data_IF_077359816882
#
_entry.id   IF_077359816882
#
_cell.length_a   1.000
_cell.length_b   1.000
_cell.length_c   1.000
_cell.angle_alpha   90.00
_cell.angle_beta   90.00
_cell.angle_gamma   90.00
#
_symmetry.space_group_name_H-M   'P 1'
#
loop_
_entity.id
_entity.type
_entity.pdbx_description
1 polymer ?
#
# COMPACT_ATOMS: atom_id res chain seq x y z
N UNK A 1 4.33 6.59 -5.04
CA UNK A 1 3.15 6.78 -4.57
C UNK A 1 2.51 7.99 -5.21
N UNK A 2 1.23 8.05 -5.09
CA UNK A 2 0.73 9.30 -6.04
C UNK A 2 -0.14 8.76 -6.70
N UNK A 3 -1.13 9.90 -7.39
CA UNK A 3 -2.48 10.21 -8.24
C UNK A 3 -2.32 8.82 -9.62
N UNK A 4 -2.98 7.89 -9.79
CA UNK A 4 -2.67 6.79 -10.68
C UNK A 4 -4.39 7.17 -11.54
N UNK A 5 -3.39 7.74 -12.44
CA UNK A 5 -4.48 8.05 -14.04
C UNK A 5 -5.66 7.07 -14.45
N UNK A 6 -4.56 5.39 -14.46
CA UNK A 6 -4.98 4.71 -15.10
C UNK A 6 -6.49 3.88 -14.49
N UNK A 7 -6.24 4.08 -12.83
CA UNK A 7 -7.44 3.65 -11.78
C UNK A 7 -8.24 4.93 -11.71
N UNK A 8 -7.78 5.81 -11.88
CA UNK A 8 -8.00 7.27 -11.27
C UNK A 8 -8.67 7.10 -9.10
N UNK A 9 -7.31 6.69 -8.79
CA UNK A 9 -7.07 6.85 -7.23
C UNK A 9 -5.66 6.92 -6.70
N UNK A 10 -5.38 7.35 -5.79
CA UNK A 10 -4.43 7.27 -4.79
C UNK A 10 -3.46 6.42 -4.46
N UNK A 11 -2.52 5.90 -4.69
CA UNK A 11 -1.73 4.45 -4.78
C UNK A 11 -0.24 4.61 -4.09
N UNK A 12 0.22 3.43 -3.52
CA UNK A 12 1.56 3.44 -3.50
C UNK A 12 1.97 2.24 -4.22
N UNK A 13 2.19 2.17 -5.34
CA UNK A 13 2.82 1.52 -6.50
C UNK A 13 4.65 0.77 -5.97
N UNK A 14 4.73 -0.06 -6.44
CA UNK A 14 6.32 -0.60 -6.58
C UNK A 14 6.62 -0.11 -4.99
N UNK A 15 6.34 -0.54 -3.98
CA UNK A 15 7.43 -0.29 -2.95
C UNK A 15 7.78 -1.62 -1.91
N UNK A 16 9.22 -1.29 -2.30
CA UNK A 16 10.34 -2.60 -1.84
C UNK A 16 11.36 -2.27 -0.91
N UNK A 17 11.63 -3.70 -0.02
CA UNK A 17 12.61 -3.80 0.79
C UNK A 17 13.72 -3.98 0.61
N UNK A 18 14.92 -3.39 0.03
CA UNK A 18 15.95 -4.50 0.05
C UNK A 18 15.95 -5.99 0.85
N UNK A 19 16.26 -6.95 0.38
CA UNK A 19 16.01 -8.26 0.64
C UNK A 19 17.02 -8.50 2.41
N UNK A 20 18.00 -7.37 2.46
CA UNK A 20 18.96 -7.81 3.65
C UNK A 20 18.57 -6.82 4.40
N UNK A 21 17.55 -6.40 4.42
CA UNK A 21 17.21 -4.98 5.54
C UNK A 21 14.76 -5.88 5.68
N UNK A 22 15.09 -6.20 5.05
CA UNK A 22 13.48 -7.40 5.64
C UNK A 22 13.62 -7.97 7.16
N UNK A 23 12.66 -7.62 7.52
CA UNK A 23 12.63 -8.44 8.93
C UNK A 23 12.81 -7.29 10.22
N UNK A 24 13.26 -5.89 9.75
CA UNK A 24 13.89 -5.12 10.77
C UNK A 24 12.48 -4.29 11.03
N UNK A 25 11.55 -4.04 10.67
CA UNK A 25 10.47 -2.86 10.81
C UNK A 25 10.41 -2.13 9.93
N UNK A 26 11.47 -1.82 9.00
CA UNK A 26 11.87 -0.48 7.66
C UNK A 26 10.83 -0.72 7.18
N UNK A 27 9.66 -1.64 6.30
CA UNK A 27 8.81 -1.69 5.71
C UNK A 27 7.04 -0.95 6.84
N UNK A 28 7.32 -1.02 7.51
CA UNK A 28 6.18 0.04 8.53
C UNK A 28 6.35 0.64 8.52
N UNK A 29 7.73 1.32 8.74
CA UNK A 29 8.26 3.09 8.97
C UNK A 29 8.63 3.62 7.65
N UNK A 30 8.67 2.99 6.88
CA UNK A 30 8.58 3.61 5.86
C UNK A 30 7.28 3.90 4.77
N UNK A 31 6.28 2.95 5.06
CA UNK A 31 4.96 2.88 4.73
C UNK A 31 4.08 4.26 5.51
N UNK A 32 4.29 4.27 6.84
CA UNK A 32 3.42 4.93 7.66
C UNK A 32 4.37 6.53 7.09
N UNK A 33 5.64 6.78 6.88
CA UNK A 33 5.94 8.22 6.43
C UNK A 33 5.24 8.39 4.87
N UNK A 34 5.15 7.64 3.95
CA UNK A 34 4.71 7.85 2.80
C UNK A 34 2.96 8.07 2.89
N UNK A 35 2.30 7.34 4.07
CA UNK A 35 0.88 7.58 3.99
C UNK A 35 0.47 9.02 4.31
N UNK A 36 1.63 9.59 5.73
CA UNK A 36 1.10 10.77 6.20
C UNK A 36 1.89 12.23 4.96
N UNK A 37 2.99 11.73 4.32
CA UNK A 37 3.09 12.91 3.09
C UNK A 37 1.37 12.72 2.06
N UNK A 38 1.11 11.49 1.66
CA UNK A 38 -0.15 11.62 1.13
C UNK A 38 -1.36 12.27 1.82
N UNK A 39 -1.39 11.98 3.51
CA UNK A 39 -2.58 12.45 4.38
C UNK A 39 -2.41 14.14 3.92
N UNK A 40 -1.39 14.81 3.63
CA UNK A 40 -1.22 15.94 3.10
C UNK A 40 -1.90 16.33 1.98
N UNK A 41 -2.30 15.71 1.08
CA UNK A 41 -3.18 15.89 -0.30
C UNK A 41 -4.56 16.08 0.00
N UNK A 42 -5.22 17.29 -0.24
CA UNK A 42 -6.68 17.95 0.00
C UNK A 42 -7.16 16.68 -0.35
N UNK A 43 -7.38 16.10 -1.64
CA UNK A 43 -8.12 15.78 -2.36
C UNK A 43 -7.81 13.67 -2.16
N UNK A 44 -7.14 13.81 -0.88
CA UNK A 44 -6.52 12.36 -1.43
C UNK A 44 -7.80 11.57 0.44
N UNK A 45 -8.36 10.61 0.32
CA UNK A 45 -9.38 10.17 0.91
C UNK A 45 -9.55 8.61 1.28
N UNK A 46 -8.45 8.15 0.16
CA UNK A 46 -8.52 6.25 0.21
C UNK A 46 -6.91 6.26 -0.34
N UNK A 47 -5.91 5.85 -0.46
CA UNK A 47 -4.82 5.08 -0.84
C UNK A 47 -5.00 3.48 -0.64
N UNK A 48 -4.65 3.09 -2.23
CA UNK A 48 -4.43 1.57 -2.68
C UNK A 48 -2.91 1.03 -2.92
N UNK A 49 -3.20 -0.19 -2.68
CA UNK A 49 -1.75 -1.01 -2.70
C UNK A 49 -2.47 -2.41 -3.47
N UNK A 50 -1.83 -2.68 -4.66
CA UNK A 50 -1.73 -3.98 -4.87
C UNK A 50 -0.49 -5.20 -4.63
N UNK A 51 -0.76 -6.72 -4.36
CA UNK A 51 0.07 -7.20 -4.13
C UNK A 51 -0.02 -8.92 -4.80
N UNK A 52 1.05 -9.33 -4.96
CA UNK A 52 0.76 -10.86 -5.30
C UNK A 52 -0.05 -11.70 -4.25
N UNK A 53 -1.22 -12.19 -4.57
CA UNK A 53 -1.85 -13.00 -3.46
C UNK A 53 -1.30 -14.20 -2.32
N UNK A 54 0.38 -14.53 -2.50
CA UNK A 54 0.88 -15.41 -2.52
C UNK A 54 2.21 -14.94 -1.50
N UNK A 55 2.12 -13.25 -1.79
CA UNK A 55 2.81 -12.32 -0.49
C UNK A 55 2.12 -12.08 0.46
N UNK A 56 2.09 -13.30 1.32
CA UNK A 56 1.90 -13.18 2.93
C UNK A 56 2.45 -12.04 4.00
N UNK A 57 3.51 -11.94 3.28
CA UNK A 57 4.53 -10.72 4.17
C UNK A 57 3.96 -9.31 3.89
N UNK A 58 3.04 -8.97 2.35
CA UNK A 58 2.92 -8.06 2.23
C UNK A 58 1.25 -7.80 2.90
N UNK A 59 0.87 -8.61 2.71
CA UNK A 59 -0.71 -9.02 3.31
C UNK A 59 -0.57 -8.31 4.59
N UNK A 60 0.32 -9.35 5.44
CA UNK A 60 -0.15 -9.63 7.00
C UNK A 60 0.88 -7.64 7.34
N UNK A 61 1.61 -6.97 6.42
CA UNK A 61 2.03 -5.86 6.53
C UNK A 61 1.29 -4.77 6.23
N UNK A 62 0.43 -4.63 5.56
CA UNK A 62 -0.07 -4.04 4.91
C UNK A 62 -1.84 -3.29 5.67
N UNK A 63 -1.88 -5.07 6.43
CA UNK A 63 -2.91 -5.44 7.15
C UNK A 63 -2.74 -4.49 8.52
N UNK A 64 -1.12 -4.95 9.16
CA UNK A 64 -0.77 -3.90 10.30
C UNK A 64 -0.84 -2.64 10.32
N UNK A 65 -1.05 -2.09 9.37
CA UNK A 65 -1.15 -0.29 9.33
C UNK A 65 -2.30 -0.26 8.97
N UNK A 66 -3.49 -1.03 8.86
CA UNK A 66 -4.56 -1.18 8.53
C UNK A 66 -5.44 -0.87 6.83
N UNK A 67 -4.35 -1.21 6.34
CA UNK A 67 -5.33 -1.44 5.00
C UNK A 67 -6.31 -2.88 5.11
N UNK A 68 -7.23 -2.44 3.96
CA UNK A 68 -8.41 -3.70 4.40
C UNK A 68 -8.60 -4.24 2.41
N UNK A 69 -8.58 -5.61 2.59
CA UNK A 69 -9.19 -6.02 1.38
C UNK A 69 -10.08 -5.63 0.71
N UNK A 70 -10.16 -5.08 -0.49
CA UNK A 70 -11.22 -4.51 -1.14
C UNK A 70 -12.10 -5.31 -2.38
N UNK A 71 -11.85 -6.88 -2.15
CA UNK A 71 -12.56 -8.19 -2.61
C UNK A 71 -12.22 -7.74 -4.09
N UNK A 72 -11.21 -7.05 -4.83
CA UNK A 72 -11.34 -6.69 -6.32
C UNK A 72 -9.74 -7.21 -6.60
N UNK A 73 -9.48 -7.70 -7.63
CA UNK A 73 -8.27 -7.81 -8.05
C UNK A 73 -7.83 -7.12 -9.22
N UNK A 74 -6.43 -6.84 -9.73
CA UNK A 74 -6.33 -5.97 -10.42
C UNK A 74 -4.58 -6.59 -10.96
N UNK A 75 -4.59 -6.92 -12.46
CA UNK A 75 -3.65 -7.70 -13.33
C UNK A 75 -3.13 -8.56 -12.15
N UNK A 76 -3.87 -9.79 -11.74
CA UNK A 76 -3.83 -10.77 -10.96
C UNK A 76 -3.45 -10.60 -9.26
N UNK A 77 -3.63 -9.15 -8.56
CA UNK A 77 -2.99 -9.03 -7.75
C UNK A 77 -3.80 -8.32 -6.88
N UNK A 78 -4.02 -8.60 -5.39
CA UNK A 78 -5.18 -8.42 -4.35
C UNK A 78 -4.84 -7.11 -4.65
N UNK A 79 -5.76 -6.34 -4.00
CA UNK A 79 -6.48 -5.12 -4.26
C UNK A 79 -6.72 -4.22 -2.98
N UNK A 80 -5.47 -3.90 -1.79
CA UNK A 80 -6.17 -3.48 -1.04
C UNK A 80 -6.48 -1.70 -0.46
N UNK A 81 -7.45 -1.62 0.59
CA UNK A 81 -7.42 -0.21 0.80
C UNK A 81 -7.40 0.73 2.21
N UNK A 82 -6.72 1.80 2.65
CA UNK A 82 -6.65 2.21 3.71
C UNK A 82 -7.69 3.70 3.66
N UNK A 83 -8.55 4.11 4.26
CA UNK A 83 -9.46 4.99 4.35
C UNK A 83 -8.91 6.03 5.12
N UNK A 84 -8.26 7.37 5.24
CA UNK A 84 -7.55 8.49 5.88
C UNK A 84 -8.33 9.61 5.92
#
# INVERSE_FOLDING_TARGET
YGYCYEYDFYEICRFMIDHKYQGKGYGKISLGKIIDEMKKLKDCKDIYISFDPKNNIAKSLYESIGFKDTGRIIEDELLYQLTI
#
